data_IF_224431300958
#
_entry.id   IF_224431300958
#
_cell.length_a   1.000
_cell.length_b   1.000
_cell.length_c   1.000
_cell.angle_alpha   90.00
_cell.angle_beta   90.00
_cell.angle_gamma   90.00
#
_symmetry.space_group_name_H-M   'P 1'
#
loop_
_entity.id
_entity.type
_entity.pdbx_description
1 polymer ?
#
# COMPACT_ATOMS: atom_id res chain seq x y z
N UNK A 1 -16.97 17.21 -1.73
CA UNK A 1 -15.91 16.71 -2.46
C UNK A 1 -15.18 17.53 -3.51
N UNK A 2 -13.96 17.36 -3.48
CA UNK A 2 -13.06 18.88 -3.97
C UNK A 2 -13.38 18.13 -5.80
N UNK A 3 -13.83 18.45 -6.73
CA UNK A 3 -14.19 18.09 -8.37
C UNK A 3 -12.96 17.97 -8.45
N UNK A 4 -11.50 19.03 -8.37
CA UNK A 4 -10.74 18.50 -9.58
C UNK A 4 -9.86 17.04 -9.36
N UNK A 5 -9.80 17.26 -8.13
CA UNK A 5 -9.09 15.47 -6.96
C UNK A 5 -9.79 14.56 -8.01
N UNK A 6 -11.13 14.19 -8.19
CA UNK A 6 -11.65 12.93 -8.80
C UNK A 6 -11.29 12.84 -9.77
N UNK A 7 -10.79 13.50 -11.13
CA UNK A 7 -10.26 13.29 -12.23
C UNK A 7 -9.43 13.09 -12.04
N UNK A 8 -8.48 13.76 -11.23
CA UNK A 8 -7.06 13.31 -11.09
C UNK A 8 -6.35 11.57 -10.78
N UNK A 9 -7.27 11.38 -9.98
CA UNK A 9 -6.89 10.28 -9.01
C UNK A 9 -7.63 9.17 -10.33
N UNK A 10 -8.78 9.31 -11.34
CA UNK A 10 -9.00 8.89 -12.50
C UNK A 10 -7.52 8.31 -13.37
N UNK A 11 -7.21 9.14 -13.64
CA UNK A 11 -5.49 9.36 -14.44
C UNK A 11 -4.48 8.30 -13.60
N UNK A 12 -4.10 8.96 -12.77
CA UNK A 12 -3.23 8.14 -11.97
C UNK A 12 -3.14 6.47 -11.41
N UNK A 13 -4.99 6.22 -11.43
CA UNK A 13 -5.23 5.04 -11.42
C UNK A 13 -5.12 3.76 -12.55
N UNK A 14 -5.64 4.63 -13.96
CA UNK A 14 -5.48 3.91 -14.75
C UNK A 14 -3.90 3.74 -15.53
N UNK A 15 -2.52 5.27 -15.09
CA UNK A 15 -0.95 4.65 -14.92
C UNK A 15 -0.99 3.62 -14.42
N UNK A 16 -1.48 3.34 -13.02
CA UNK A 16 -1.16 2.02 -12.52
C UNK A 16 -1.64 0.75 -13.11
N UNK A 17 -2.98 0.90 -13.10
CA UNK A 17 -3.52 -0.48 -14.42
C UNK A 17 -2.91 -0.43 -15.49
N UNK A 18 -2.55 0.74 -16.26
CA UNK A 18 -1.14 0.35 -17.15
C UNK A 18 0.08 -0.38 -16.80
N UNK A 19 0.24 0.00 -16.05
CA UNK A 19 1.81 -0.69 -15.53
C UNK A 19 1.74 -1.79 -14.82
N UNK A 20 0.63 -2.99 -14.97
CA UNK A 20 0.57 -4.05 -14.49
C UNK A 20 0.18 -4.62 -15.74
N UNK A 21 -0.48 -4.03 -17.10
CA UNK A 21 -0.70 -4.88 -18.06
C UNK A 21 1.10 -5.82 -18.67
N UNK A 22 1.71 -6.42 -17.51
CA UNK A 22 3.08 -6.87 -18.10
C UNK A 22 3.12 -7.63 -19.11
N UNK A 23 1.86 -8.58 -19.46
CA UNK A 23 1.79 -9.07 -20.68
C UNK A 23 2.32 -8.87 -21.88
N UNK A 24 2.08 -7.49 -22.16
CA UNK A 24 2.29 -6.57 -22.98
C UNK A 24 4.04 -6.75 -23.20
N UNK A 25 5.06 -7.13 -22.20
CA UNK A 25 6.08 -7.15 -22.35
C UNK A 25 6.81 -8.30 -23.21
N UNK A 26 6.07 -9.39 -23.24
CA UNK A 26 5.78 -10.59 -23.93
C UNK A 26 5.50 -10.52 -25.26
N UNK A 27 4.89 -9.30 -25.99
CA UNK A 27 3.79 -9.14 -26.91
C UNK A 27 4.76 -9.40 -28.05
N UNK A 28 4.17 -10.42 -29.14
CA UNK A 28 4.62 -10.79 -30.49
C UNK A 28 4.98 -9.03 -31.28
N UNK A 29 4.15 -8.03 -31.61
CA UNK A 29 4.33 -6.95 -31.82
C UNK A 29 5.52 -6.26 -31.07
N UNK A 30 6.55 -5.81 -32.06
CA UNK A 30 7.50 -4.81 -31.36
C UNK A 30 7.27 -3.31 -31.19
N UNK A 31 5.95 -2.56 -31.33
CA UNK A 31 5.49 -1.86 -31.25
C UNK A 31 4.96 -1.66 -29.92
N UNK A 32 3.99 -2.56 -29.91
CA UNK A 32 3.45 -3.11 -28.11
C UNK A 32 4.75 -2.80 -27.44
N UNK A 33 5.45 -3.79 -27.20
CA UNK A 33 6.55 -4.06 -26.39
C UNK A 33 7.21 -2.12 -26.07
N UNK A 34 7.45 -1.85 -27.21
CA UNK A 34 8.39 -0.30 -27.15
C UNK A 34 7.53 -0.04 -25.87
N UNK A 35 6.02 0.57 -26.70
CA UNK A 35 4.87 1.67 -25.60
C UNK A 35 5.04 1.28 -24.74
N UNK A 36 4.78 -0.47 -24.32
CA UNK A 36 4.87 -0.89 -22.73
C UNK A 36 5.23 -0.38 -21.80
N UNK A 37 7.41 -1.05 -21.99
CA UNK A 37 8.63 -0.63 -21.61
C UNK A 37 8.96 0.95 -21.36
N UNK A 38 8.92 1.67 -22.43
CA UNK A 38 8.76 3.59 -22.19
C UNK A 38 8.09 4.07 -21.74
N UNK A 39 6.80 3.31 -21.51
CA UNK A 39 5.37 4.66 -21.18
C UNK A 39 4.93 3.54 -20.49
N UNK A 40 4.49 2.63 -20.56
CA UNK A 40 3.42 1.87 -19.81
C UNK A 40 3.66 1.24 -18.42
N UNK A 41 5.02 0.71 -18.32
CA UNK A 41 5.94 0.39 -17.20
C UNK A 41 5.75 1.06 -15.88
N UNK A 42 5.99 2.43 -16.68
CA UNK A 42 6.06 3.57 -15.48
C UNK A 42 5.20 4.21 -14.56
N UNK A 43 3.38 3.51 -15.36
CA UNK A 43 2.96 4.04 -14.84
C UNK A 43 2.48 3.75 -13.22
N UNK A 44 3.59 2.73 -12.80
CA UNK A 44 4.00 2.63 -11.17
C UNK A 44 3.80 3.98 -10.48
N UNK A 45 4.67 5.22 -11.46
CA UNK A 45 4.81 6.25 -10.54
C UNK A 45 3.29 6.80 -9.80
N UNK A 46 1.99 6.29 -10.34
CA UNK A 46 0.79 6.89 -10.44
C UNK A 46 0.06 6.34 -8.68
N UNK A 47 1.08 5.50 -7.81
CA UNK A 47 1.16 4.95 -6.63
C UNK A 47 1.99 6.29 -5.41
N UNK A 48 2.58 6.49 -5.90
CA UNK A 48 3.08 7.80 -5.36
C UNK A 48 2.35 9.05 -5.69
N UNK A 49 1.79 9.52 -6.35
CA UNK A 49 0.61 10.26 -6.07
C UNK A 49 -0.14 9.87 -5.17
N UNK A 50 -0.65 8.57 -5.15
CA UNK A 50 -1.84 8.55 -3.95
C UNK A 50 -1.48 8.53 -2.30
N UNK A 51 0.14 7.78 -2.60
CA UNK A 51 0.59 8.31 -1.11
C UNK A 51 0.63 9.73 -0.95
N UNK A 52 0.95 10.54 -1.59
CA UNK A 52 1.07 12.24 -1.28
C UNK A 52 -0.45 12.85 -1.19
N UNK A 53 -1.11 12.01 -1.58
CA UNK A 53 -2.76 12.48 -1.87
C UNK A 53 -3.11 12.16 -0.37
N UNK A 54 -2.86 10.89 0.28
CA UNK A 54 -3.31 10.25 1.31
C UNK A 54 -2.73 11.18 2.28
N UNK A 55 -1.55 11.78 2.20
CA UNK A 55 -0.99 12.51 3.79
C UNK A 55 -1.65 13.67 3.35
N UNK A 56 -1.71 14.21 2.33
CA UNK A 56 -2.46 15.52 1.91
C UNK A 56 -3.73 15.92 2.57
N UNK A 57 -4.69 14.67 2.34
CA UNK A 57 -6.15 14.70 2.80
C UNK A 57 -5.61 14.58 4.22
N UNK A 58 -4.69 13.55 5.21
CA UNK A 58 -5.08 13.36 6.54
C UNK A 58 -4.09 14.63 7.37
N UNK A 59 -3.37 15.32 6.21
CA UNK A 59 -3.34 16.61 7.48
C UNK A 59 -4.17 17.32 7.38
N UNK A 60 -4.91 17.98 6.17
CA UNK A 60 -5.91 18.59 5.76
C UNK A 60 -7.12 18.44 6.98
N UNK A 61 -7.61 16.81 7.05
CA UNK A 61 -8.73 16.77 7.74
C UNK A 61 -8.37 17.04 9.26
N UNK A 62 -7.13 16.53 9.56
CA UNK A 62 -6.34 16.54 11.04
C UNK A 62 -5.99 18.11 11.37
N UNK A 63 -5.81 19.07 10.77
CA UNK A 63 -5.46 20.33 10.64
C UNK A 63 -6.43 21.09 11.88
N UNK A 64 -7.65 21.18 12.45
CA UNK A 64 -8.21 21.34 13.43
C UNK A 64 -8.25 20.84 14.79
N UNK A 65 -7.27 19.57 15.15
CA UNK A 65 -7.26 19.29 16.30
C UNK A 65 -7.80 17.90 17.10
N UNK A 66 -8.30 17.23 15.62
CA UNK A 66 -8.95 15.52 16.26
C UNK A 66 -7.92 15.03 16.94
N UNK A 67 -6.24 15.22 17.09
CA UNK A 67 -5.41 14.58 17.66
C UNK A 67 -4.98 14.92 19.24
N UNK A 68 -5.69 16.11 19.88
CA UNK A 68 -5.52 16.89 20.99
C UNK A 68 -5.10 15.80 22.26
N UNK A 69 -5.94 14.66 22.21
CA UNK A 69 -6.26 14.00 23.38
C UNK A 69 -6.06 12.47 23.31
N UNK A 70 -5.43 11.55 24.36
CA UNK A 70 -4.80 10.33 24.13
C UNK A 70 -6.28 9.29 23.16
N UNK A 71 -7.19 9.94 23.87
CA UNK A 71 -8.88 9.02 23.33
C UNK A 71 -8.91 9.10 21.76
N UNK A 72 -8.97 10.39 21.29
CA UNK A 72 -9.25 10.54 20.34
C UNK A 72 -8.42 9.94 18.78
N UNK A 73 -6.80 9.97 19.30
CA UNK A 73 -6.08 9.20 19.05
C UNK A 73 -5.97 7.85 18.27
N UNK A 74 -6.34 7.30 19.87
CA UNK A 74 -6.83 5.68 19.95
C UNK A 74 -8.50 5.43 18.79
N UNK A 75 -9.48 6.25 18.87
CA UNK A 75 -10.16 6.37 17.90
C UNK A 75 -9.66 6.65 16.30
N UNK A 76 -8.81 7.37 16.02
CA UNK A 76 -7.94 7.42 14.91
C UNK A 76 -7.53 6.01 14.27
N UNK A 77 -6.73 5.57 14.89
CA UNK A 77 -6.06 3.87 14.80
C UNK A 77 -7.13 3.65 14.71
N UNK A 78 -7.91 3.07 15.64
CA UNK A 78 -9.07 1.71 15.62
C UNK A 78 -10.35 1.93 14.13
N UNK A 79 -10.56 3.26 13.75
CA UNK A 79 -11.26 3.01 12.88
C UNK A 79 -10.42 2.86 11.34
N UNK A 80 -8.76 3.16 10.86
CA UNK A 80 -8.14 2.71 10.43
C UNK A 80 -8.01 1.22 10.22
N UNK A 81 -7.51 0.83 11.60
CA UNK A 81 -6.83 -0.75 11.08
C UNK A 81 -8.56 -1.57 11.18
N UNK A 82 -9.87 -1.07 11.58
CA UNK A 82 -10.68 -2.03 11.05
C UNK A 82 -11.46 -1.53 10.09
N UNK A 83 -10.94 -0.87 9.26
CA UNK A 83 -11.13 -0.35 8.02
C UNK A 83 -10.19 -1.37 6.73
N UNK A 84 -9.13 -1.46 7.07
CA UNK A 84 -8.03 -2.44 6.54
C UNK A 84 -7.59 -4.34 6.66
N UNK A 85 -7.71 -3.66 8.16
CA UNK A 85 -7.13 -5.18 8.87
C UNK A 85 -8.11 -6.57 8.69
N UNK A 86 -9.30 -6.07 8.72
CA UNK A 86 -10.32 -7.32 8.74
C UNK A 86 -9.90 -7.71 6.77
N UNK A 87 -9.79 -7.12 6.07
CA UNK A 87 -9.71 -7.29 4.94
C UNK A 87 -8.28 -7.45 4.24
N UNK A 88 -7.20 -7.60 5.11
CA UNK A 88 -6.06 -7.97 5.04
C UNK A 88 -5.80 -9.61 5.40
N UNK A 89 -6.14 -9.89 6.74
CA UNK A 89 -6.53 -11.17 7.00
C UNK A 89 -7.21 -11.96 6.69
N UNK A 90 -8.07 -11.57 5.67
CA UNK A 90 -9.14 -12.42 4.79
C UNK A 90 -8.26 -13.13 4.10
N UNK A 91 -7.30 -11.74 3.30
CA UNK A 91 -6.75 -12.15 1.90
C UNK A 91 -5.79 -12.70 2.31
N UNK A 92 -5.29 -12.52 3.48
CA UNK A 92 -4.02 -13.52 4.03
C UNK A 92 -4.41 -15.01 4.21
N UNK A 93 -5.17 -14.76 4.51
CA UNK A 93 -6.01 -16.47 5.59
C UNK A 93 -6.07 -17.35 3.79
N UNK A 94 -6.60 -16.35 2.88
CA UNK A 94 -7.03 -17.57 1.25
C UNK A 94 -5.48 -17.65 0.62
N UNK A 95 -4.62 -16.83 1.08
CA UNK A 95 -3.43 -16.63 0.50
C UNK A 95 -2.44 -17.49 0.69
N UNK A 96 -2.77 -18.18 2.22
CA UNK A 96 -1.65 -19.03 3.03
C UNK A 96 -1.77 -20.53 2.30
N UNK A 97 -3.24 -21.08 1.63
CA UNK A 97 -2.58 -22.49 1.33
C UNK A 97 -2.03 -22.41 -0.08
N UNK A 98 -2.64 -21.32 -0.97
CA UNK A 98 -2.38 -21.77 -2.42
C UNK A 98 -0.67 -21.20 -1.77
N UNK A 99 -0.01 -20.31 -1.39
CA UNK A 99 1.52 -20.00 -1.39
C UNK A 99 2.08 -21.70 -0.68
N UNK A 100 1.50 -22.00 0.07
CA UNK A 100 1.91 -23.42 0.76
C UNK A 100 2.06 -24.67 -0.29
N UNK A 101 1.17 -24.72 -0.89
CA UNK A 101 0.73 -26.03 -2.10
C UNK A 101 1.72 -25.62 -3.09
N UNK A 102 2.07 -24.13 -3.74
CA UNK A 102 2.37 -23.75 -5.11
C UNK A 102 3.49 -23.52 -4.82
N UNK A 103 4.49 -22.23 -3.98
CA UNK A 103 4.90 -20.93 -4.23
C UNK A 103 6.00 -21.68 -2.92
N UNK A 104 6.11 -22.85 -2.04
CA UNK A 104 6.77 -22.65 -0.96
C UNK A 104 8.06 -23.80 -1.56
N UNK A 105 9.42 -23.05 -1.86
CA UNK A 105 10.52 -23.36 -2.07
C UNK A 105 11.48 -23.90 -0.42
N UNK A 106 11.13 -22.77 0.00
CA UNK A 106 11.98 -22.84 1.79
C UNK A 106 10.69 -21.74 2.87
N UNK A 107 10.45 -23.30 3.83
CA UNK A 107 10.30 -23.62 5.14
C UNK A 107 10.22 -21.83 6.04
N UNK A 108 11.69 -22.14 5.82
CA UNK A 108 12.28 -20.15 6.92
C UNK A 108 11.68 -19.36 6.12
N UNK A 109 12.29 -19.52 4.67
CA UNK A 109 11.69 -17.85 4.24
C UNK A 109 9.94 -17.95 3.69
N UNK A 110 9.35 -18.67 3.92
CA UNK A 110 7.61 -18.42 4.20
C UNK A 110 7.24 -18.46 5.39
N UNK A 111 7.98 -18.74 6.35
CA UNK A 111 7.74 -18.26 8.05
C UNK A 111 8.12 -17.04 8.46
N UNK A 112 9.05 -16.42 7.39
CA UNK A 112 9.53 -15.27 7.67
C UNK A 112 8.60 -13.96 7.02
N UNK A 113 8.25 -14.83 5.78
CA UNK A 113 6.81 -14.34 4.77
C UNK A 113 5.49 -14.10 5.82
N UNK A 114 5.39 -15.15 6.41
CA UNK A 114 4.11 -15.19 7.18
C UNK A 114 4.09 -13.97 8.33
N UNK A 115 5.57 -13.98 9.61
CA UNK A 115 5.37 -13.39 10.62
C UNK A 115 5.71 -12.25 10.10
N UNK A 116 5.76 -11.15 8.95
CA UNK A 116 5.95 -10.15 8.24
C UNK A 116 4.52 -9.27 8.37
N UNK A 117 3.84 -10.34 7.23
CA UNK A 117 2.64 -9.93 7.01
C UNK A 117 1.80 -9.79 7.97
N UNK A 118 1.58 -10.87 8.62
CA UNK A 118 0.73 -10.95 9.73
C UNK A 118 0.53 -9.47 10.35
N UNK A 119 1.73 -8.40 10.70
CA UNK A 119 0.96 -6.91 11.70
C UNK A 119 1.67 -6.16 10.64
N UNK A 120 1.57 -6.31 9.29
CA UNK A 120 1.95 -5.33 7.84
C UNK A 120 2.72 -4.64 7.48
N UNK A 121 4.09 -5.56 8.48
CA UNK A 121 5.39 -5.06 7.89
C UNK A 121 6.36 -5.72 6.95
N UNK A 122 5.47 -6.34 5.97
CA UNK A 122 6.81 -6.96 5.32
C UNK A 122 7.37 -6.02 4.24
N UNK A 123 6.91 -4.37 3.97
CA UNK A 123 7.31 -3.74 3.21
C UNK A 123 8.65 -3.52 3.53
N UNK A 124 8.87 -3.04 5.07
CA UNK A 124 9.74 -2.88 5.36
C UNK A 124 11.26 -3.20 5.81
N UNK A 125 11.00 -4.61 4.75
CA UNK A 125 11.97 -5.19 4.54
C UNK A 125 12.21 -5.17 3.11
N UNK A 126 13.35 -5.00 2.40
CA UNK A 126 13.75 -4.23 1.65
C UNK A 126 14.28 -5.75 0.45
N UNK A 127 13.39 -6.95 0.45
CA UNK A 127 13.71 -8.14 0.21
C UNK A 127 12.43 -8.33 -1.09
N UNK A 128 12.49 -8.66 -2.44
CA UNK A 128 11.00 -8.78 -3.24
C UNK A 128 10.46 -9.77 -3.08
N UNK A 129 11.12 -10.78 -2.34
CA UNK A 129 10.02 -11.92 -2.00
C UNK A 129 9.63 -12.05 -0.85
N UNK A 130 9.84 -11.03 -0.14
CA UNK A 130 9.31 -10.62 1.32
C UNK A 130 8.02 -9.81 1.09
N UNK A 131 8.37 -8.22 0.26
CA UNK A 131 7.53 -7.33 0.62
C UNK A 131 6.12 -7.71 -0.86
N UNK A 132 6.31 -8.68 -1.72
CA UNK A 132 4.90 -9.03 -2.72
C UNK A 132 4.35 -10.97 -2.34
N UNK A 133 4.81 -10.77 -1.07
CA UNK A 133 4.32 -12.32 -0.47
C UNK A 133 3.12 -11.93 -0.47
N UNK A 134 2.58 -13.41 -0.20
CA UNK A 134 0.78 -13.76 -0.63
C UNK A 134 0.18 -12.71 -1.43
N UNK A 135 -0.06 -11.66 -0.99
CA UNK A 135 -1.38 -11.02 -1.39
C UNK A 135 -0.21 -9.75 -2.58
N UNK A 136 0.67 -9.51 -3.17
CA UNK A 136 1.23 -8.55 -3.32
C UNK A 136 0.77 -7.44 -3.43
N UNK A 137 -0.66 -6.79 -3.49
CA UNK A 137 -0.65 -5.21 -3.50
C UNK A 137 -0.43 -4.95 -2.33
N UNK A 138 -0.74 -5.99 -1.39
CA UNK A 138 -0.78 -5.39 0.77
C UNK A 138 0.51 -4.21 0.85
N UNK A 139 1.32 -4.81 0.30
CA UNK A 139 2.75 -3.76 0.30
C UNK A 139 2.46 -2.43 0.64
N UNK A 140 1.57 -1.91 -0.39
CA UNK A 140 1.10 -0.26 -0.31
C UNK A 140 0.54 0.05 0.96
N UNK A 141 -0.41 -1.05 1.28
CA UNK A 141 -1.53 -0.82 2.58
C UNK A 141 -0.09 -1.06 3.94
N UNK A 142 0.65 -1.67 3.53
CA UNK A 142 2.00 -1.34 4.91
C UNK A 142 2.37 -0.28 5.17
N UNK A 143 2.44 0.09 3.99
CA UNK A 143 3.04 1.57 3.93
C UNK A 143 1.67 2.80 4.31
N UNK A 144 0.74 2.55 3.82
CA UNK A 144 -0.24 3.70 4.58
C UNK A 144 -0.10 3.16 5.88
N UNK A 145 -0.11 2.11 6.51
CA UNK A 145 -0.23 1.98 8.45
C UNK A 145 0.84 2.83 8.36
N UNK A 146 2.43 2.91 7.90
CA UNK A 146 3.46 3.68 8.43
C UNK A 146 3.42 5.23 8.42
N UNK A 147 2.71 5.63 7.07
CA UNK A 147 2.55 7.12 7.39
C UNK A 147 1.09 7.03 8.54
N UNK A 148 0.42 6.34 8.80
CA UNK A 148 -0.91 6.73 9.89
C UNK A 148 0.21 6.98 11.01
N UNK A 149 1.49 6.08 11.26
CA UNK A 149 1.98 6.09 12.41
C UNK A 149 2.78 7.07 12.87
N UNK A 150 3.72 7.56 11.42
CA UNK A 150 4.51 8.84 11.76
C UNK A 150 3.41 10.43 11.84
N UNK A 151 2.18 10.49 10.94
CA UNK A 151 1.31 11.62 11.73
C UNK A 151 1.30 11.56 13.49
N UNK A 152 0.68 10.43 14.31
CA UNK A 152 0.68 10.72 15.72
C UNK A 152 1.89 10.63 16.18
N UNK A 153 2.95 10.25 15.59
CA UNK A 153 4.07 10.95 15.95
C UNK A 153 4.75 12.30 15.81
N UNK A 154 4.11 12.56 15.08
CA UNK A 154 4.56 13.99 14.41
C UNK A 154 3.57 15.14 15.48
N UNK A 155 2.40 15.07 15.42
CA UNK A 155 1.14 15.49 16.63
C UNK A 155 1.65 15.43 18.52
N UNK A 156 2.41 14.36 18.64
CA UNK A 156 2.90 13.91 19.97
C UNK A 156 4.11 14.92 19.84
N UNK A 157 4.84 15.52 18.96
CA UNK A 157 6.03 15.98 19.88
C UNK A 157 5.50 17.84 19.49
N UNK A 158 4.71 18.06 18.73
CA UNK A 158 4.20 19.57 18.64
C UNK A 158 3.58 19.87 20.24
N UNK A 159 2.65 19.09 20.60
CA UNK A 159 2.14 19.04 21.82
C UNK A 159 3.08 19.13 22.85
N UNK A 160 4.44 19.08 22.94
CA UNK A 160 5.33 19.11 23.66
C UNK A 160 6.46 20.61 23.78
N UNK A 161 6.01 21.29 22.64
CA UNK A 161 6.96 22.27 22.65
C UNK A 161 5.98 23.32 22.86
#
# INVERSE_FOLDING_TARGET
>A
MIKPLTSLRFIFAFMVFTSHLSFFEESRSGILTRIYNSVLHEGYIGVSFFFILSGFILAYNYQDGILKNRESIKKFYLARFARIFPLHILTLIISIPLSYGIFMEDRSIWLSQLVTNLPLMQSYIPVKSIYFSFNAPSWSISDEMFFYSCLSFLNFVDHKG
#
